data_IF_623202158284
#
_entry.id   IF_623202158284
#
_cell.length_a   1.000
_cell.length_b   1.000
_cell.length_c   1.000
_cell.angle_alpha   90.00
_cell.angle_beta   90.00
_cell.angle_gamma   90.00
#
_symmetry.space_group_name_H-M   'P 1'
#
loop_
_entity.id
_entity.type
_entity.pdbx_description
1 polymer ?
#
# COMPACT_ATOMS: atom_id res chain seq x y z
N UNK A 1 76.94 5.28 7.18
CA UNK A 1 75.72 5.91 7.30
C UNK A 1 74.66 5.70 6.57
N UNK A 2 73.94 4.01 6.87
CA UNK A 2 73.01 3.51 5.94
C UNK A 2 71.49 4.48 6.30
N UNK A 3 70.88 4.61 6.03
CA UNK A 3 69.53 5.24 6.20
C UNK A 3 68.52 4.55 6.06
N UNK A 4 68.10 3.39 6.42
CA UNK A 4 66.99 2.80 6.22
C UNK A 4 65.68 3.48 5.93
N UNK A 5 65.47 2.98 4.61
CA UNK A 5 64.06 3.85 4.18
C UNK A 5 62.93 2.77 4.46
N UNK A 6 62.29 3.52 5.63
CA UNK A 6 61.30 2.42 6.22
C UNK A 6 60.28 3.12 4.88
N UNK A 7 59.78 1.81 3.92
CA UNK A 7 58.70 1.64 3.34
C UNK A 7 57.34 1.53 4.14
N UNK A 8 57.13 2.87 4.23
CA UNK A 8 55.45 2.20 4.73
C UNK A 8 54.55 1.36 3.87
N UNK A 9 54.20 0.18 3.93
CA UNK A 9 53.33 -1.07 3.85
C UNK A 9 52.03 -0.06 3.37
N UNK A 10 52.45 -0.06 2.06
CA UNK A 10 50.97 0.23 1.44
C UNK A 10 49.63 -0.53 1.98
N UNK A 11 48.48 0.20 2.84
CA UNK A 11 47.82 -0.58 3.64
C UNK A 11 46.63 -1.63 2.40
N UNK A 12 46.55 -2.46 2.61
CA UNK A 12 45.41 -3.07 1.87
C UNK A 12 44.51 -2.45 2.07
N UNK A 13 43.87 -2.11 0.84
CA UNK A 13 42.41 -1.98 1.20
C UNK A 13 41.13 -2.94 1.33
N UNK A 14 40.39 -3.07 2.06
CA UNK A 14 39.42 -3.93 2.60
C UNK A 14 38.06 -3.51 1.83
N UNK A 15 37.37 -3.49 1.12
CA UNK A 15 36.68 -3.24 0.64
C UNK A 15 34.97 -3.56 1.49
N UNK A 16 35.81 -4.24 2.09
CA UNK A 16 34.38 -5.26 2.91
C UNK A 16 33.54 -4.21 4.36
N UNK A 17 35.13 -3.50 4.68
CA UNK A 17 34.99 -2.78 6.02
C UNK A 17 34.61 -1.25 5.43
N UNK A 18 34.15 -0.96 3.81
CA UNK A 18 33.93 0.19 3.97
C UNK A 18 32.52 0.40 4.19
N UNK A 19 32.01 1.36 5.17
CA UNK A 19 30.65 1.37 5.73
C UNK A 19 29.48 1.79 4.57
N UNK A 20 29.78 2.23 3.29
CA UNK A 20 28.98 1.92 2.28
C UNK A 20 29.11 0.31 1.87
N UNK A 21 29.79 -1.08 1.69
CA UNK A 21 29.62 -1.81 1.55
C UNK A 21 29.15 -2.46 2.79
N UNK A 22 29.11 -1.94 3.85
CA UNK A 22 28.74 -3.03 5.43
C UNK A 22 27.02 -2.55 5.19
N UNK A 23 26.79 -0.88 4.74
CA UNK A 23 25.48 -0.40 5.22
C UNK A 23 24.79 -1.45 3.61
N UNK A 24 25.41 -1.72 2.64
CA UNK A 24 24.64 -2.68 1.43
C UNK A 24 24.39 -3.90 2.23
N UNK A 25 25.31 -4.78 2.86
CA UNK A 25 25.36 -5.45 2.97
C UNK A 25 24.26 -5.88 4.47
N UNK A 26 24.07 -5.16 5.46
CA UNK A 26 22.91 -4.97 6.38
C UNK A 26 21.59 -5.04 5.38
N UNK A 27 21.55 -4.14 4.66
CA UNK A 27 19.97 -3.81 3.94
C UNK A 27 20.21 -4.81 2.89
N UNK A 28 20.64 -5.62 2.24
CA UNK A 28 20.59 -6.60 1.72
C UNK A 28 19.99 -7.81 2.67
N UNK A 29 21.30 -8.34 3.60
CA UNK A 29 20.22 -9.07 4.94
C UNK A 29 19.05 -8.79 5.60
N UNK A 30 18.14 -7.60 5.06
CA UNK A 30 17.42 -6.54 6.05
C UNK A 30 18.30 -6.72 7.48
N UNK A 31 19.10 -6.62 7.89
CA UNK A 31 19.18 -5.93 9.13
C UNK A 31 19.18 -4.49 9.41
N UNK A 32 18.89 -4.01 10.98
CA UNK A 32 18.95 -2.68 11.01
C UNK A 32 20.44 -1.97 10.71
N UNK A 33 20.46 -0.97 10.12
CA UNK A 33 21.45 0.07 9.71
C UNK A 33 21.12 1.76 9.59
N UNK A 34 22.62 2.44 10.16
CA UNK A 34 22.17 3.80 9.93
C UNK A 34 22.48 4.17 8.27
N UNK A 35 21.59 5.47 7.97
CA UNK A 35 21.58 5.62 6.48
C UNK A 35 22.42 6.69 6.78
N UNK A 36 23.10 7.55 5.25
CA UNK A 36 23.89 8.20 5.37
C UNK A 36 23.72 9.36 6.04
N UNK A 37 22.37 10.04 6.13
CA UNK A 37 21.44 10.97 7.20
C UNK A 37 22.07 10.80 8.51
N UNK A 38 22.27 9.43 8.86
CA UNK A 38 22.53 9.28 10.58
C UNK A 38 21.59 8.84 11.08
N UNK A 39 20.49 8.57 10.24
CA UNK A 39 18.85 7.83 10.80
C UNK A 39 18.97 6.51 10.88
N UNK A 40 18.67 6.12 11.76
CA UNK A 40 18.45 4.57 12.29
C UNK A 40 17.40 3.70 11.59
N UNK A 41 17.98 2.85 10.44
CA UNK A 41 16.63 1.93 9.58
C UNK A 41 16.34 0.88 10.12
N UNK A 42 15.25 0.43 10.75
CA UNK A 42 14.84 -1.36 11.72
C UNK A 42 15.25 -2.07 10.39
N UNK A 43 15.75 -3.13 11.22
CA UNK A 43 15.46 -4.23 10.54
C UNK A 43 13.62 -4.93 9.93
N UNK A 44 14.60 -5.73 8.86
CA UNK A 44 13.07 -6.07 7.96
C UNK A 44 12.56 -7.24 8.79
N UNK A 45 11.22 -6.86 9.20
CA UNK A 45 10.44 -7.82 9.97
C UNK A 45 9.34 -8.18 8.88
N UNK A 46 8.76 -9.06 9.22
CA UNK A 46 7.20 -9.47 8.81
C UNK A 46 6.20 -8.52 8.37
N UNK A 47 5.26 -8.61 7.73
CA UNK A 47 4.44 -7.39 7.70
C UNK A 47 3.05 -7.27 9.02
N UNK A 48 2.84 -6.92 9.48
CA UNK A 48 1.70 -7.40 10.49
C UNK A 48 0.35 -8.27 9.76
N UNK A 49 0.20 -9.04 10.51
CA UNK A 49 -0.88 -10.11 10.05
C UNK A 49 -1.93 -9.58 9.44
N UNK A 50 -2.52 -7.93 9.54
CA UNK A 50 -3.26 -7.91 9.22
C UNK A 50 -3.06 -6.95 7.60
N UNK A 51 -2.60 -8.00 6.70
CA UNK A 51 -2.50 -7.50 5.01
C UNK A 51 -4.38 -6.94 4.51
N UNK A 52 -4.59 -5.92 4.98
CA UNK A 52 -5.76 -5.98 4.04
C UNK A 52 -6.13 -6.09 2.16
N UNK A 53 -5.18 -6.73 1.63
CA UNK A 53 -5.23 -7.45 0.39
C UNK A 53 -6.60 -8.62 0.81
N UNK A 54 -7.64 -8.53 -0.22
CA UNK A 54 -8.71 -9.22 -0.48
C UNK A 54 -8.07 -10.91 -0.48
N UNK A 55 -7.05 -10.84 -0.40
CA UNK A 55 -6.08 -12.15 -0.51
C UNK A 55 -5.62 -13.22 0.73
N UNK A 56 -5.97 -12.57 1.58
CA UNK A 56 -5.49 -13.03 2.85
C UNK A 56 -4.11 -13.21 3.15
N UNK A 57 -3.55 -12.43 2.32
CA UNK A 57 -1.97 -12.82 2.50
C UNK A 57 -1.26 -12.91 3.36
N UNK A 58 -1.66 -12.23 4.48
CA UNK A 58 -0.36 -12.96 5.48
C UNK A 58 -1.62 -13.25 7.49
N UNK A 59 -3.00 -13.80 6.56
CA UNK A 59 -3.86 -14.68 7.31
C UNK A 59 -3.75 -16.28 7.08
N UNK A 60 -3.15 -16.94 5.67
CA UNK A 60 -3.20 -17.69 4.90
C UNK A 60 -2.07 -18.55 5.88
N UNK A 61 -0.92 -17.42 6.08
CA UNK A 61 0.04 -17.91 6.38
C UNK A 61 0.47 -17.51 8.53
N UNK A 62 1.11 -17.91 9.05
CA UNK A 62 1.16 -18.19 9.94
C UNK A 62 2.01 -17.30 10.57
N UNK A 63 2.71 -16.17 11.68
CA UNK A 63 3.68 -15.57 11.36
C UNK A 63 4.89 -16.26 11.51
N UNK A 64 5.26 -17.87 12.44
CA UNK A 64 6.52 -18.38 11.76
C UNK A 64 7.05 -18.69 9.99
N UNK A 65 5.73 -18.88 9.43
CA UNK A 65 5.63 -19.12 8.23
C UNK A 65 6.20 -17.89 7.30
N UNK A 66 5.82 -17.02 7.80
CA UNK A 66 5.65 -15.20 7.28
C UNK A 66 7.51 -15.32 8.00
N UNK A 67 7.87 -15.29 8.09
CA UNK A 67 8.81 -14.87 9.15
C UNK A 67 9.98 -16.20 9.23
N UNK A 68 9.78 -17.29 8.35
CA UNK A 68 10.38 -18.46 7.30
C UNK A 68 11.00 -17.48 5.80
N UNK A 69 9.47 -17.59 5.31
CA UNK A 69 9.59 -16.65 3.77
C UNK A 69 10.74 -15.82 4.18
N UNK A 70 10.61 -14.80 5.10
CA UNK A 70 11.29 -14.02 4.81
C UNK A 70 12.69 -14.16 4.91
N UNK A 71 13.34 -15.11 5.85
CA UNK A 71 14.15 -15.66 6.65
C UNK A 71 14.73 -15.92 5.25
N UNK A 72 14.39 -16.95 4.49
CA UNK A 72 14.84 -17.72 3.26
C UNK A 72 15.22 -16.94 2.42
N UNK A 73 14.48 -15.39 2.20
CA UNK A 73 14.79 -14.50 1.29
C UNK A 73 15.78 -13.89 1.31
N UNK A 74 16.22 -13.16 2.58
CA UNK A 74 17.15 -12.47 3.27
C UNK A 74 18.04 -13.04 3.12
N UNK A 75 18.58 -14.48 3.71
CA UNK A 75 19.60 -15.48 3.85
C UNK A 75 20.14 -15.80 2.69
N UNK A 76 19.91 -15.45 1.17
CA UNK A 76 20.41 -15.65 -0.21
C UNK A 76 21.62 -14.43 -0.13
N UNK A 77 22.76 -14.76 -0.44
CA UNK A 77 24.02 -14.50 -0.28
C UNK A 77 24.10 -13.29 -1.34
N UNK A 78 23.71 -13.13 -2.59
CA UNK A 78 23.98 -12.31 -3.19
C UNK A 78 22.33 -11.73 -4.23
N UNK A 79 22.15 -10.26 -4.60
CA UNK A 79 21.05 -9.34 -5.21
C UNK A 79 20.74 -10.72 -6.63
N UNK A 80 21.54 -10.99 -7.05
CA UNK A 80 21.41 -12.11 -8.21
C UNK A 80 20.79 -13.59 -7.98
N UNK A 81 20.83 -13.87 -6.75
CA UNK A 81 20.51 -15.10 -6.11
C UNK A 81 18.74 -14.91 -5.71
N UNK A 82 18.70 -13.76 -5.36
CA UNK A 82 17.51 -12.65 -4.51
C UNK A 82 16.50 -13.00 -5.97
N UNK A 83 17.16 -12.25 -7.10
CA UNK A 83 16.07 -11.68 -7.98
C UNK A 83 15.96 -13.25 -9.19
N UNK A 84 16.70 -14.26 -8.87
CA UNK A 84 16.53 -15.82 -9.57
C UNK A 84 15.66 -16.24 -8.80
N UNK A 85 15.52 -16.22 -7.15
CA UNK A 85 14.67 -16.79 -6.35
C UNK A 85 13.35 -15.86 -6.57
N UNK A 86 12.83 -14.77 -6.40
CA UNK A 86 11.40 -14.08 -7.10
C UNK A 86 11.32 -14.54 -8.77
N UNK A 87 12.29 -14.62 -9.43
CA UNK A 87 11.99 -15.31 -10.61
C UNK A 87 11.39 -16.56 -10.77
N UNK A 88 11.76 -17.24 -10.27
CA UNK A 88 11.39 -18.74 -10.44
C UNK A 88 9.77 -18.97 -9.74
N UNK A 89 9.66 -17.83 -8.84
CA UNK A 89 7.82 -17.64 -8.13
C UNK A 89 6.69 -17.23 -9.29
N UNK A 90 7.14 -16.35 -10.22
CA UNK A 90 6.65 -15.66 -11.35
C UNK A 90 5.71 -17.33 -12.16
N UNK A 91 4.66 -16.84 -12.24
CA UNK A 91 4.01 -18.38 -13.84
C UNK A 91 3.80 -17.86 -14.73
N UNK A 92 3.96 -17.88 -15.79
CA UNK A 92 3.11 -17.35 -17.03
C UNK A 92 1.82 -18.12 -16.82
N UNK A 93 0.58 -17.72 -17.45
CA UNK A 93 -0.34 -18.62 -18.01
C UNK A 93 -1.20 -18.06 -19.17
N UNK A 94 -1.87 -18.60 -19.53
CA UNK A 94 -2.60 -17.74 -20.86
C UNK A 94 -3.72 -17.14 -20.16
N UNK A 95 -4.05 -16.16 -20.45
CA UNK A 95 -5.65 -15.50 -19.81
C UNK A 95 -6.48 -15.95 -20.34
N UNK A 96 -7.22 -16.39 -19.44
CA UNK A 96 -8.73 -16.86 -19.46
C UNK A 96 -10.09 -16.30 -20.32
N UNK A 97 -9.68 -15.18 -20.47
CA UNK A 97 -10.57 -14.69 -21.35
C UNK A 97 -10.44 -13.56 -22.31
N UNK A 98 -10.92 -14.28 -23.44
CA UNK A 98 -10.97 -13.74 -24.97
C UNK A 98 -11.88 -12.74 -25.21
N UNK A 99 -11.49 -11.37 -24.93
CA UNK A 99 -12.26 -10.73 -25.72
C UNK A 99 -12.19 -10.35 -27.30
N UNK A 100 -12.59 -10.79 -28.08
CA UNK A 100 -12.59 -11.15 -29.61
C UNK A 100 -13.46 -9.42 -30.04
N UNK A 101 -12.46 -8.61 -30.68
CA UNK A 101 -12.43 -7.77 -31.17
C UNK A 101 -12.72 -8.15 -32.78
N UNK A 102 -14.01 -8.21 -33.68
CA UNK A 102 -14.13 -8.29 -34.73
C UNK A 102 -12.81 -8.05 -35.32
N UNK A 103 -12.07 -8.74 -36.82
CA UNK A 103 -11.12 -8.52 -37.15
C UNK A 103 -9.73 -8.81 -36.82
N UNK A 104 -9.08 -8.79 -35.26
CA UNK A 104 -7.80 -8.80 -34.96
C UNK A 104 -7.52 -10.28 -34.49
N UNK A 105 -6.24 -10.82 -34.83
CA UNK A 105 -5.84 -11.66 -34.48
C UNK A 105 -4.79 -11.64 -32.97
N UNK A 106 -5.66 -12.87 -32.25
CA UNK A 106 -5.54 -12.29 -30.86
C UNK A 106 -3.89 -12.66 -30.12
N UNK A 107 -3.31 -11.76 -29.96
CA UNK A 107 -1.98 -11.39 -29.18
C UNK A 107 -2.12 -12.43 -28.10
N UNK A 108 -1.53 -12.79 -27.69
CA UNK A 108 -1.77 -13.94 -26.39
C UNK A 108 -1.18 -13.02 -25.33
N UNK A 109 -2.20 -12.64 -24.93
CA UNK A 109 -2.16 -11.88 -23.43
C UNK A 109 -1.65 -12.83 -22.20
N UNK A 110 -0.23 -12.79 -22.17
CA UNK A 110 -0.26 -13.86 -20.94
C UNK A 110 -0.24 -13.11 -19.57
N UNK A 111 -0.69 -13.69 -18.45
CA UNK A 111 -0.99 -12.96 -17.01
C UNK A 111 -0.16 -13.57 -16.23
N UNK A 112 0.85 -12.99 -15.56
CA UNK A 112 1.58 -13.13 -14.67
C UNK A 112 0.80 -13.42 -13.07
N UNK A 113 1.07 -14.77 -12.67
CA UNK A 113 0.92 -14.92 -11.03
C UNK A 113 2.06 -15.16 -10.52
N UNK A 114 1.86 -14.28 -9.47
CA UNK A 114 3.03 -14.08 -8.44
C UNK A 114 2.63 -15.38 -7.34
N UNK A 115 3.84 -15.88 -7.00
CA UNK A 115 3.61 -17.38 -5.92
C UNK A 115 4.42 -17.08 -4.82
N UNK A 116 4.45 -17.52 -3.32
CA UNK A 116 5.03 -18.10 -2.57
C UNK A 116 5.23 -19.17 -2.29
N UNK A 117 6.42 -19.80 -2.05
CA UNK A 117 6.91 -21.06 -1.25
C UNK A 117 7.03 -20.73 0.12
N UNK A 118 6.32 -21.92 0.20
CA UNK A 118 6.24 -22.58 1.70
C UNK A 118 6.45 -23.84 2.09
N UNK A 119 7.63 -24.19 2.46
CA UNK A 119 7.83 -25.87 2.22
C UNK A 119 8.46 -26.17 1.38
N UNK A 120 7.81 -27.23 1.03
CA UNK A 120 7.55 -27.59 -0.50
C UNK A 120 6.10 -27.01 -1.55
N UNK A 121 5.59 -26.43 -0.58
CA UNK A 121 3.89 -26.06 -1.53
C UNK A 121 3.99 -24.62 -1.89
N UNK A 122 3.02 -24.52 -2.80
CA UNK A 122 3.42 -22.98 -3.73
C UNK A 122 1.37 -22.31 -3.21
N UNK A 123 2.12 -21.30 -3.30
CA UNK A 123 0.69 -20.31 -2.92
C UNK A 123 0.57 -19.40 -4.08
N UNK A 124 -0.57 -18.95 -4.66
CA UNK A 124 -1.05 -18.13 -5.46
C UNK A 124 -1.45 -16.63 -4.98
N UNK A 125 -1.23 -14.89 -5.22
CA UNK A 125 -1.12 -13.98 -4.98
C UNK A 125 -1.88 -13.13 -6.06
N UNK A 126 -3.03 -12.90 -5.94
CA UNK A 126 -4.39 -12.12 -7.14
C UNK A 126 -4.41 -11.02 -6.95
N UNK A 127 -3.87 -10.02 -8.04
CA UNK A 127 -4.26 -7.99 -8.11
C UNK A 127 -5.78 -7.86 -7.72
N UNK A 128 -5.50 -6.64 -6.84
CA UNK A 128 -6.84 -6.07 -6.40
C UNK A 128 -7.62 -5.82 -7.70
N UNK A 129 -8.71 -5.33 -8.43
CA UNK A 129 -9.39 -5.28 -9.54
C UNK A 129 -10.52 -4.14 -8.93
N UNK A 130 -10.30 -3.32 -9.83
CA UNK A 130 -12.11 -2.00 -9.53
C UNK A 130 -12.90 -2.41 -9.54
N UNK A 131 -13.30 -3.57 -10.14
CA UNK A 131 -15.22 -4.15 -9.13
C UNK A 131 -15.06 -4.41 -8.08
N UNK A 132 -13.97 -4.47 -7.09
CA UNK A 132 -13.77 -4.94 -5.59
C UNK A 132 -13.87 -3.90 -5.40
N UNK A 133 -13.74 -2.94 -5.10
CA UNK A 133 -13.44 -1.90 -4.62
C UNK A 133 -14.92 -1.01 -4.27
N UNK A 134 -15.37 -0.57 -3.00
CA UNK A 134 -16.85 -0.31 -2.38
C UNK A 134 -16.77 0.90 -2.18
N UNK A 135 -17.80 1.93 -2.42
CA UNK A 135 -17.95 2.63 -2.09
C UNK A 135 -18.49 3.02 -0.63
N UNK A 136 -17.34 3.16 -0.02
CA UNK A 136 -17.07 3.17 1.14
C UNK A 136 -17.26 5.40 1.67
N UNK A 137 -17.12 5.88 0.99
CA UNK A 137 -17.22 7.86 0.84
C UNK A 137 -19.10 7.98 0.82
N UNK A 138 -19.76 7.19 0.08
CA UNK A 138 -20.94 7.56 -0.10
C UNK A 138 -21.66 6.94 0.89
N UNK A 139 -21.50 5.19 1.45
CA UNK A 139 -21.73 4.64 3.09
C UNK A 139 -21.99 5.56 3.92
N UNK A 140 -20.81 5.89 4.34
CA UNK A 140 -20.10 6.51 5.15
C UNK A 140 -20.94 7.60 5.79
N UNK A 141 -21.07 8.74 4.47
CA UNK A 141 -21.83 9.91 4.99
C UNK A 141 -23.28 9.99 5.31
N UNK A 142 -23.76 8.51 5.18
CA UNK A 142 -25.51 7.88 6.07
C UNK A 142 -25.03 7.96 6.89
N UNK A 143 -24.15 7.24 7.77
CA UNK A 143 -23.82 7.11 9.37
C UNK A 143 -23.40 7.59 9.78
N UNK A 144 -22.18 8.47 9.70
CA UNK A 144 -21.69 9.26 10.72
C UNK A 144 -21.94 10.77 10.34
N UNK A 145 -21.76 11.48 11.76
CA UNK A 145 -21.78 12.86 11.46
C UNK A 145 -20.58 13.26 10.94
N UNK A 146 -20.71 14.91 10.39
CA UNK A 146 -19.31 14.89 9.74
C UNK A 146 -18.48 15.85 10.97
N UNK A 147 -17.42 15.41 10.62
CA UNK A 147 -16.61 15.78 11.69
C UNK A 147 -17.05 15.33 13.47
N UNK A 148 -17.23 14.12 13.80
CA UNK A 148 -17.64 13.92 15.18
C UNK A 148 -16.22 13.71 15.75
N UNK A 149 -16.51 14.58 17.44
CA UNK A 149 -15.37 14.46 18.36
C UNK A 149 -15.39 13.23 18.86
N UNK A 150 -14.48 12.69 19.61
CA UNK A 150 -14.51 11.53 20.86
C UNK A 150 -15.78 11.58 21.94
N UNK A 151 -16.05 10.89 22.19
CA UNK A 151 -16.49 10.96 23.03
C UNK A 151 -15.74 11.16 24.69
N UNK A 152 -14.67 10.60 24.53
CA UNK A 152 -13.99 11.02 26.50
C UNK A 152 -13.41 12.67 26.03
N UNK A 153 -13.41 13.25 25.20
CA UNK A 153 -13.04 14.54 24.71
C UNK A 153 -14.36 15.27 23.94
N UNK A 154 -15.33 15.15 24.22
CA UNK A 154 -16.37 16.08 23.48
C UNK A 154 -17.34 17.31 24.83
N UNK A 155 -16.74 17.01 25.78
CA UNK A 155 -16.89 17.71 26.98
C UNK A 155 -16.93 18.97 27.16
N UNK A 156 -17.98 20.12 27.43
CA UNK A 156 -17.62 21.61 27.29
C UNK A 156 -16.19 21.69 28.64
N UNK A 157 -15.24 20.91 29.44
CA UNK A 157 -14.38 20.91 30.22
C UNK A 157 -12.87 20.92 29.78
N UNK A 158 -13.09 20.10 28.33
CA UNK A 158 -11.99 19.55 27.46
C UNK A 158 -11.40 21.02 26.76
N UNK A 159 -10.41 21.69 26.95
CA UNK A 159 -9.45 22.04 25.86
C UNK A 159 -9.51 22.38 24.22
N UNK A 160 -10.01 22.79 23.17
CA UNK A 160 -9.88 22.42 21.64
C UNK A 160 -9.10 21.34 21.31
N UNK A 161 -7.99 22.13 21.93
CA UNK A 161 -6.75 21.41 21.46
C UNK A 161 -6.33 19.75 22.27
N UNK A 162 -7.28 19.49 23.18
CA UNK A 162 -7.53 18.06 23.73
C UNK A 162 -8.40 17.37 22.78
N UNK A 163 -8.85 17.94 22.24
CA UNK A 163 -10.55 17.37 21.64
C UNK A 163 -10.05 16.60 20.32
N UNK A 164 -10.31 15.29 20.54
CA UNK A 164 -9.84 14.16 19.43
C UNK A 164 -11.15 13.86 18.32
N UNK A 165 -11.35 14.16 17.16
CA UNK A 165 -12.02 14.73 16.22
C UNK A 165 -11.80 13.43 15.28
N UNK A 166 -12.60 12.92 14.76
CA UNK A 166 -12.49 11.68 14.19
C UNK A 166 -11.77 12.08 12.44
N UNK A 167 -11.10 11.91 11.92
CA UNK A 167 -9.98 11.73 10.59
C UNK A 167 -10.65 10.15 9.97
N UNK A 168 -10.50 10.52 8.93
CA UNK A 168 -10.68 9.34 8.46
C UNK A 168 -8.79 8.40 8.18
N UNK A 169 -8.17 9.24 8.12
CA UNK A 169 -6.49 9.31 7.28
C UNK A 169 -5.92 8.91 8.96
N UNK A 170 -6.60 9.30 10.07
CA UNK A 170 -6.04 9.72 11.30
C UNK A 170 -6.19 8.38 11.83
N UNK A 171 -7.03 7.45 11.57
CA UNK A 171 -7.59 6.30 12.30
C UNK A 171 -7.77 5.06 10.86
N UNK A 172 -6.89 3.89 11.42
CA UNK A 172 -6.37 2.89 10.81
C UNK A 172 -7.51 1.79 11.17
N UNK A 173 -8.14 1.63 12.28
CA UNK A 173 -9.05 0.21 13.15
C UNK A 173 -10.03 0.58 13.34
N UNK A 174 -11.47 0.02 12.85
CA UNK A 174 -12.80 0.49 13.43
C UNK A 174 -13.52 -0.51 14.01
N UNK A 175 -13.72 -0.66 15.27
CA UNK A 175 -14.52 -1.46 15.74
C UNK A 175 -16.09 -1.61 16.02
N UNK A 176 -16.85 -2.42 15.73
CA UNK A 176 -18.73 -1.56 16.06
C UNK A 176 -18.65 -3.30 16.22
N UNK A 177 -19.44 -3.03 17.83
CA UNK A 177 -19.97 -3.74 18.90
C UNK A 177 -21.83 -3.97 18.70
N UNK A 178 -22.32 -4.62 18.43
CA UNK A 178 -23.77 -4.87 19.16
C UNK A 178 -24.06 -4.93 20.04
N UNK A 179 -23.51 -5.03 20.86
CA UNK A 179 -23.60 -5.03 22.52
C UNK A 179 -23.74 -3.43 22.74
N UNK A 180 -23.02 -1.99 21.99
CA UNK A 180 -23.03 -0.72 21.63
C UNK A 180 -23.08 -0.07 20.66
N UNK A 181 -24.41 -0.55 20.40
CA UNK A 181 -25.21 -0.02 19.16
C UNK A 181 -25.08 2.12 18.98
N UNK A 182 -24.51 2.10 17.98
CA UNK A 182 -24.65 3.79 17.59
C UNK A 182 -22.98 4.00 18.05
N UNK A 183 -22.25 3.52 18.08
CA UNK A 183 -20.65 3.52 19.24
C UNK A 183 -19.54 3.28 18.09
N UNK A 184 -18.72 3.60 17.46
CA UNK A 184 -17.63 3.11 17.21
C UNK A 184 -16.57 3.61 17.58
N UNK A 185 -16.06 2.45 17.85
CA UNK A 185 -14.63 2.59 18.65
C UNK A 185 -13.44 2.78 17.33
N UNK A 186 -12.42 3.41 16.70
CA UNK A 186 -11.17 4.05 16.51
C UNK A 186 -10.14 3.85 16.84
N UNK A 187 -8.99 3.31 16.47
CA UNK A 187 -7.25 3.23 16.89
C UNK A 187 -7.03 3.72 15.23
N UNK A 188 -5.63 4.27 15.61
CA UNK A 188 -4.75 5.28 14.88
C UNK A 188 -3.80 4.12 14.30
N UNK A 189 -3.93 3.06 14.68
CA UNK A 189 -2.71 1.68 14.65
C UNK A 189 -3.90 0.63 14.21
N UNK A 190 -3.66 -0.69 13.38
CA UNK A 190 -4.74 -1.59 13.86
C UNK A 190 -4.24 -2.30 14.92
N UNK A 191 -4.60 -2.90 15.88
CA UNK A 191 -4.66 -3.38 16.87
C UNK A 191 -4.04 -2.56 17.99
N UNK A 192 -4.31 -0.97 17.62
CA UNK A 192 -3.74 0.07 18.80
C UNK A 192 -4.22 -0.20 20.11
N UNK A 193 -3.64 -0.07 21.65
CA UNK A 193 -3.83 0.01 22.86
C UNK A 193 -5.02 0.95 22.54
N UNK A 194 -4.58 2.09 22.65
CA UNK A 194 -5.00 3.66 22.47
C UNK A 194 -6.46 3.58 21.00
N UNK A 195 -7.41 3.74 21.95
CA UNK A 195 -8.58 4.04 21.03
C UNK A 195 -9.32 5.02 21.74
N UNK A 196 -10.05 5.52 20.62
CA UNK A 196 -11.43 6.54 21.12
C UNK A 196 -12.69 6.50 19.99
N UNK A 197 -13.63 6.90 21.00
CA UNK A 197 -15.06 6.23 20.98
C UNK A 197 -15.93 7.08 19.82
N UNK A 198 -16.29 7.05 19.19
CA UNK A 198 -17.43 7.85 17.92
C UNK A 198 -18.64 7.53 18.27
N UNK A 199 -19.13 8.50 18.51
CA UNK A 199 -21.28 8.24 18.18
C UNK A 199 -21.26 8.52 16.62
N UNK A 200 -22.47 7.43 16.48
CA UNK A 200 -22.76 7.38 14.79
C UNK A 200 -23.84 8.17 14.75
N UNK A 201 -23.98 9.08 13.53
CA UNK A 201 -25.33 10.10 13.48
C UNK A 201 -26.59 9.51 13.71
N UNK A 202 -27.07 7.89 13.67
CA UNK A 202 -28.12 7.22 13.50
C UNK A 202 -27.72 5.93 14.33
N UNK A 203 -28.46 5.84 15.70
CA UNK A 203 -28.27 4.39 16.66
C UNK A 203 -28.95 3.26 16.06
N UNK A 204 -28.37 2.76 14.91
CA UNK A 204 -28.76 2.30 13.87
C UNK A 204 -27.83 0.95 14.24
N UNK A 205 -28.28 -0.51 13.70
CA UNK A 205 -27.17 -1.47 13.06
C UNK A 205 -26.63 -0.75 11.82
N UNK A 206 -25.47 -0.91 11.96
CA UNK A 206 -24.42 -0.53 10.50
C UNK A 206 -24.72 -1.78 9.41
N UNK A 207 -25.43 -1.40 8.47
CA UNK A 207 -24.98 -2.38 7.48
C UNK A 207 -23.45 -2.10 6.66
N UNK A 208 -22.87 -3.06 6.27
CA UNK A 208 -21.72 -2.75 5.02
C UNK A 208 -21.81 -2.00 3.88
N UNK A 209 -21.06 -1.42 2.94
CA UNK A 209 -20.88 -1.14 1.77
C UNK A 209 -21.45 -2.16 0.62
N UNK A 210 -22.13 -2.00 0.00
CA UNK A 210 -22.66 -3.35 -0.93
C UNK A 210 -22.50 -2.52 -1.93
N UNK A 211 -22.53 -1.00 -2.32
CA UNK A 211 -22.58 -0.99 -3.18
C UNK A 211 -20.95 -1.03 -3.88
N UNK A 212 -20.39 -0.52 -5.27
CA UNK A 212 -19.16 -0.62 -5.98
C UNK A 212 -18.97 1.18 -6.42
N UNK A 213 -17.68 1.25 -5.71
CA UNK A 213 -17.05 2.61 -5.91
C UNK A 213 -16.81 3.20 -7.49
N UNK A 214 -16.71 1.77 -8.19
CA UNK A 214 -16.53 2.26 -9.86
C UNK A 214 -17.50 1.25 -10.41
N UNK A 215 -18.65 1.81 -10.63
CA UNK A 215 -19.69 0.54 -11.11
C UNK A 215 -19.27 0.52 -12.79
N UNK A 216 -18.74 1.13 -13.92
CA UNK A 216 -18.45 1.29 -14.95
C UNK A 216 -16.67 0.54 -14.65
N UNK A 217 -15.78 0.10 -13.37
CA UNK A 217 -14.88 -0.51 -13.43
C UNK A 217 -14.03 0.81 -13.80
N UNK A 218 -13.85 1.68 -14.30
CA UNK A 218 -13.39 3.30 -14.79
C UNK A 218 -13.55 4.29 -13.38
N UNK A 219 -11.95 4.62 -13.05
CA UNK A 219 -11.91 5.86 -11.80
C UNK A 219 -12.19 7.03 -12.37
N UNK A 220 -13.15 7.92 -11.91
CA UNK A 220 -13.37 9.26 -12.52
C UNK A 220 -12.21 10.12 -12.55
N UNK A 221 -11.60 11.31 -13.73
CA UNK A 221 -10.66 11.39 -13.36
C UNK A 221 -11.08 13.31 -13.24
N UNK A 222 -10.10 13.90 -12.84
CA UNK A 222 -10.29 15.83 -12.83
C UNK A 222 -10.46 16.26 -14.31
N UNK A 223 -11.51 16.72 -14.89
CA UNK A 223 -11.26 17.26 -16.47
C UNK A 223 -10.13 18.05 -16.62
N UNK A 224 -9.38 18.74 -15.58
CA UNK A 224 -8.69 19.52 -16.22
C UNK A 224 -6.75 18.37 -16.12
N UNK A 225 -7.34 17.20 -15.32
CA UNK A 225 -6.04 16.07 -15.72
C UNK A 225 -7.01 15.47 -16.70
N UNK A 226 -7.56 15.23 -17.34
CA UNK A 226 -7.80 14.67 -18.64
C UNK A 226 -7.65 15.80 -19.89
N UNK A 227 -7.67 16.98 -19.60
CA UNK A 227 -7.40 18.04 -20.46
C UNK A 227 -5.85 18.28 -20.98
N UNK A 228 -5.22 18.12 -19.62
CA UNK A 228 -3.38 17.92 -19.92
C UNK A 228 -3.10 16.49 -21.13
N UNK A 229 -3.91 15.46 -20.22
CA UNK A 229 -3.18 14.51 -21.39
C UNK A 229 -3.84 14.34 -22.71
N UNK A 230 -4.64 15.04 -22.70
CA UNK A 230 -5.33 15.66 -24.75
C UNK A 230 -4.14 16.74 -25.56
N UNK A 231 -3.40 17.13 -24.56
CA UNK A 231 -2.82 17.98 -24.90
C UNK A 231 -0.92 17.19 -24.79
N UNK A 232 -0.97 16.49 -23.99
CA UNK A 232 0.12 15.85 -24.23
C UNK A 232 0.44 14.26 -25.60
N UNK A 233 -1.24 14.43 -26.16
CA UNK A 233 -1.73 13.40 -27.21
C UNK A 233 -0.22 13.01 -28.28
N UNK A 234 -0.04 14.54 -28.86
CA UNK A 234 1.27 14.70 -29.84
C UNK A 234 2.73 14.11 -29.70
N UNK A 235 3.06 14.22 -28.28
CA UNK A 235 4.34 14.18 -27.67
C UNK A 235 4.49 12.32 -27.28
N UNK A 236 2.95 11.61 -27.74
CA UNK A 236 3.14 9.99 -26.91
C UNK A 236 3.17 9.18 -28.22
N UNK A 237 3.99 8.28 -28.20
CA UNK A 237 4.58 7.25 -29.50
C UNK A 237 3.58 6.29 -29.94
N UNK A 238 3.13 6.49 -30.97
CA UNK A 238 2.46 5.62 -31.33
C UNK A 238 1.53 4.42 -30.88
N UNK A 239 2.75 3.39 -30.17
CA UNK A 239 2.42 2.42 -29.93
C UNK A 239 1.93 2.38 -28.41
N UNK A 240 1.52 3.34 -27.96
CA UNK A 240 0.43 3.65 -26.72
C UNK A 240 -0.82 5.22 -26.64
N UNK A 241 -0.33 5.26 -27.77
CA UNK A 241 -1.75 6.45 -28.43
C UNK A 241 -3.16 5.79 -27.55
N UNK A 242 -3.46 4.70 -28.34
CA UNK A 242 -5.10 3.93 -28.26
C UNK A 242 -5.03 3.98 -26.52
N UNK A 243 -4.09 3.41 -25.42
CA UNK A 243 -4.57 3.66 -23.72
C UNK A 243 -4.69 4.80 -23.87
N UNK A 244 -4.01 5.56 -24.50
CA UNK A 244 -4.23 7.53 -23.58
C UNK A 244 -5.66 8.32 -24.07
N UNK A 245 -6.04 7.38 -25.62
CA UNK A 245 -7.15 8.01 -26.25
C UNK A 245 -8.38 7.07 -25.15
N UNK A 246 -8.04 6.17 -24.89
CA UNK A 246 -9.00 5.29 -24.06
C UNK A 246 -9.55 6.43 -22.49
N UNK A 247 -8.03 6.92 -22.07
CA UNK A 247 -8.00 7.30 -21.15
C UNK A 247 -9.27 8.90 -21.32
N UNK A 248 -8.83 9.34 -22.00
CA UNK A 248 -9.42 10.58 -22.67
C UNK A 248 -10.82 10.20 -22.33
N UNK A 249 -11.59 9.53 -23.00
CA UNK A 249 -12.97 8.95 -22.94
C UNK A 249 -13.54 8.65 -21.36
N UNK A 250 -12.77 8.71 -20.30
CA UNK A 250 -12.97 7.96 -18.82
C UNK A 250 -14.07 8.92 -18.57
N UNK A 251 -15.21 8.63 -17.07
CA UNK A 251 -15.53 9.62 -16.94
C UNK A 251 -15.00 10.68 -16.12
N UNK A 252 -15.14 11.96 -16.39
CA UNK A 252 -15.12 12.91 -15.37
C UNK A 252 -15.93 13.79 -14.47
N UNK A 253 -15.42 14.45 -13.41
CA UNK A 253 -16.00 15.13 -12.81
C UNK A 253 -14.99 16.51 -12.59
N UNK A 254 -16.22 17.27 -12.29
CA UNK A 254 -16.00 19.13 -12.37
C UNK A 254 -15.99 18.88 -10.85
N UNK A 255 -14.98 19.69 -10.43
CA UNK A 255 -14.86 20.48 -8.78
C UNK A 255 -15.01 21.73 -9.25
N UNK A 256 -16.37 21.72 -9.08
CA UNK A 256 -17.18 23.50 -9.03
C UNK A 256 -17.24 23.85 -7.47
N UNK A 257 -16.84 23.03 -7.00
CA UNK A 257 -16.55 22.90 -5.21
C UNK A 257 -14.66 23.28 -4.71
N UNK A 258 -14.26 24.44 -4.53
CA UNK A 258 -12.74 24.50 -4.36
C UNK A 258 -12.96 23.90 -2.47
N UNK A 259 -12.18 22.95 -2.70
CA UNK A 259 -11.67 22.33 -1.36
C UNK A 259 -11.28 23.44 -1.07
N UNK A 260 -11.84 24.74 -0.19
CA UNK A 260 -11.69 25.47 0.90
C UNK A 260 -10.68 24.70 1.92
N UNK A 261 -9.61 25.46 2.70
CA UNK A 261 -8.90 24.76 3.19
C UNK A 261 -9.63 25.14 4.61
N UNK A 262 -10.05 24.46 5.22
CA UNK A 262 -11.21 24.24 6.70
C UNK A 262 -9.97 24.07 7.61
N UNK A 263 -8.55 25.17 7.43
CA UNK A 263 -8.16 25.76 8.65
C UNK A 263 -8.71 27.17 9.08
N UNK A 264 -9.46 27.25 9.99
CA UNK A 264 -9.78 28.24 11.22
C UNK A 264 -11.35 28.17 11.53
N UNK A 265 -11.57 27.49 12.74
CA UNK A 265 -12.06 28.29 13.88
C UNK A 265 -12.15 26.98 15.20
#
# INVERSE_FOLDING_TARGET
MEHSNDNSKKRKSDPSSWKRNVVKKKRKSGLSYQNSKGVLVPAKTTGPNSCKCNRECMTSLSLDQQMEVLDRFLGLNTKDEQDVFLQNLIRRSPANRKRHHEGQQPLPRTVLSYNVLFGDKTIEVKLVQAETILDFKGWWARHYKKTPVSIETCGRKAKKEDKVYFGISSFHHFTYSSSSPGMLKARNFIDGLVHHTFALRKATILDLPTAKAYPSGKVPMKQAKVDDVAKLQPYIPEKYRPFFVSLITWPTYSTSQEDEPENEQ
#
